data_IF_052938116509
#
_entry.id   IF_052938116509
#
_cell.length_a   1.000
_cell.length_b   1.000
_cell.length_c   1.000
_cell.angle_alpha   90.00
_cell.angle_beta   90.00
_cell.angle_gamma   90.00
#
_symmetry.space_group_name_H-M   'P 1'
#
loop_
_entity.id
_entity.type
_entity.pdbx_description
1 polymer ?
#
# COMPACT_ATOMS: atom_id res chain seq x y z
N UNK A 1 -0.80 3.00 -11.53
CA UNK A 1 -1.35 3.54 -10.15
C UNK A 1 -1.94 2.22 -9.40
N UNK A 2 -2.67 1.77 -10.48
CA UNK A 2 -3.73 0.78 -9.99
C UNK A 2 -3.25 -0.89 -9.74
N UNK A 3 -1.50 -0.80 -10.26
CA UNK A 3 -0.88 -2.21 -9.71
C UNK A 3 -0.40 -2.01 -8.48
N UNK A 4 0.28 -1.04 -8.00
CA UNK A 4 0.37 -0.28 -6.82
C UNK A 4 -1.03 -1.10 -5.84
N UNK A 5 -1.91 -0.48 -5.90
CA UNK A 5 -3.16 -0.47 -5.00
C UNK A 5 -3.59 -1.90 -5.32
N UNK A 6 -3.20 -3.00 -6.25
CA UNK A 6 -3.53 -4.36 -6.04
C UNK A 6 -2.65 -4.56 -5.26
N UNK A 7 -1.08 -4.52 -5.72
CA UNK A 7 -0.28 -5.25 -4.70
C UNK A 7 -0.77 -4.82 -3.44
N UNK A 8 -0.65 -3.99 -2.75
CA UNK A 8 -0.84 -3.11 -1.56
C UNK A 8 -2.34 -3.79 -1.04
N UNK A 9 -3.42 -3.94 -1.84
CA UNK A 9 -4.69 -4.96 -1.48
C UNK A 9 -4.51 -6.35 -1.19
N UNK A 10 -3.02 -6.64 -1.79
CA UNK A 10 -3.10 -8.20 -1.92
C UNK A 10 -1.85 -8.84 -0.33
N UNK A 11 -1.72 -7.48 -0.02
CA UNK A 11 -0.43 -7.38 1.18
C UNK A 11 -1.29 -7.94 2.68
N UNK A 12 -2.35 -6.86 2.54
CA UNK A 12 -3.36 -6.23 3.42
C UNK A 12 -4.02 -8.07 4.05
N UNK A 13 -5.24 -8.59 2.86
CA UNK A 13 -5.40 -10.01 2.51
C UNK A 13 -4.82 -10.86 3.05
N UNK A 14 -3.57 -10.69 2.22
CA UNK A 14 -2.28 -12.03 3.22
C UNK A 14 -2.19 -12.08 4.75
N UNK A 15 -1.88 -10.76 5.39
CA UNK A 15 -2.07 -10.13 6.51
C UNK A 15 -3.50 -10.81 7.92
N UNK A 16 -4.73 -10.00 7.00
CA UNK A 16 -5.72 -10.23 7.86
C UNK A 16 -5.88 -11.24 8.75
N UNK A 17 -5.68 -12.32 8.75
CA UNK A 17 -5.80 -13.26 10.19
C UNK A 17 -4.17 -13.39 10.50
N UNK A 18 -3.45 -12.75 10.57
CA UNK A 18 -1.76 -12.87 11.50
C UNK A 18 -1.61 -11.44 12.21
N UNK A 19 -2.36 -11.23 12.78
CA UNK A 19 -2.15 -9.65 13.53
C UNK A 19 -2.27 -8.74 12.33
N UNK A 20 -1.28 -7.85 13.40
CA UNK A 20 -1.42 -6.09 12.93
C UNK A 20 -0.45 -6.39 11.81
N UNK A 21 -0.90 -5.47 10.78
CA UNK A 21 -0.01 -5.00 9.35
C UNK A 21 0.15 -3.38 9.63
N UNK A 22 1.20 -3.11 9.14
CA UNK A 22 1.54 -1.56 8.76
C UNK A 22 1.83 -2.07 7.74
N UNK A 23 0.80 -1.24 6.62
CA UNK A 23 1.23 -1.04 5.32
C UNK A 23 2.44 0.19 5.32
N UNK A 24 3.17 0.43 4.51
CA UNK A 24 4.29 1.36 3.78
C UNK A 24 5.01 0.98 3.02
N UNK A 25 6.34 1.75 2.68
CA UNK A 25 7.31 1.78 1.38
C UNK A 25 8.58 0.70 2.08
N UNK A 26 8.35 0.58 3.51
CA UNK A 26 9.50 0.16 3.91
C UNK A 26 10.69 1.08 4.17
N UNK A 27 11.10 2.21 3.50
CA UNK A 27 11.53 3.39 3.39
C UNK A 27 10.93 4.61 3.13
N UNK A 28 11.92 5.37 3.21
CA UNK A 28 11.69 7.43 2.48
C UNK A 28 11.12 7.16 1.19
N UNK A 29 9.95 8.01 0.51
CA UNK A 29 9.41 7.51 -0.92
C UNK A 29 10.44 8.92 -1.41
N UNK A 30 11.33 8.47 -2.64
CA UNK A 30 12.11 9.36 -2.85
C UNK A 30 11.50 10.70 -3.92
N UNK A 31 11.75 11.89 -4.58
CA UNK A 31 11.35 12.37 -5.03
C UNK A 31 11.30 12.44 -6.38
N UNK A 32 11.33 11.46 -6.84
CA UNK A 32 11.23 10.81 -8.23
C UNK A 32 10.08 9.59 -8.65
N UNK A 33 9.66 9.60 -7.43
CA UNK A 33 8.47 8.31 -7.38
C UNK A 33 7.12 9.23 -7.75
N UNK A 34 6.30 8.93 -8.93
CA UNK A 34 4.82 9.65 -9.20
C UNK A 34 4.19 10.05 -7.84
N UNK A 35 3.15 10.60 -7.14
CA UNK A 35 2.64 10.71 -5.90
C UNK A 35 1.29 9.68 -6.14
N UNK A 36 1.05 9.58 -7.54
CA UNK A 36 -0.09 8.95 -7.88
C UNK A 36 0.07 7.43 -7.37
N UNK A 37 1.50 7.17 -7.11
CA UNK A 37 1.95 5.74 -6.69
C UNK A 37 1.84 5.66 -5.29
N UNK A 38 2.49 6.72 -4.03
CA UNK A 38 2.11 6.89 -2.97
C UNK A 38 0.93 6.60 -2.53
N UNK A 39 -0.38 7.65 -3.54
CA UNK A 39 -1.82 7.93 -3.02
C UNK A 39 -2.51 6.27 -3.46
N UNK A 40 -1.78 5.90 -4.14
CA UNK A 40 -2.76 4.56 -4.68
C UNK A 40 -2.12 3.53 -3.61
N UNK A 41 -0.98 3.59 -3.29
CA UNK A 41 -0.75 2.62 -2.00
C UNK A 41 -1.35 3.10 -1.01
N UNK A 42 -1.67 4.36 -0.33
CA UNK A 42 -2.43 4.41 1.07
C UNK A 42 -3.76 4.54 0.87
N UNK A 43 -4.68 4.95 -0.23
CA UNK A 43 -5.93 4.34 -0.26
C UNK A 43 -6.41 3.06 -0.36
N UNK A 44 -4.95 2.09 -0.67
CA UNK A 44 -4.93 0.54 -0.12
C UNK A 44 -6.05 0.23 0.90
N UNK A 45 -5.25 0.81 2.01
CA UNK A 45 -5.79 0.45 3.49
C UNK A 45 -6.84 2.01 4.32
N UNK A 46 -7.63 2.53 3.37
CA UNK A 46 -8.43 3.44 3.71
C UNK A 46 -9.84 2.84 2.80
N UNK A 47 -10.06 1.98 2.18
CA UNK A 47 -11.16 0.90 1.16
C UNK A 47 -11.47 -0.50 1.86
N UNK A 48 -12.57 -0.39 2.50
CA UNK A 48 -13.10 -1.64 2.53
C UNK A 48 -13.04 -3.01 1.81
#
# INVERSE_FOLDING_TARGET
>A
PEDIKRRSKDMLKRTEKRGGYALGTGNSVPDYVPDENYFAMISAALEE
#
